data_IF_794056322487
#
_entry.id   IF_794056322487
#
_cell.length_a   1.000
_cell.length_b   1.000
_cell.length_c   1.000
_cell.angle_alpha   90.00
_cell.angle_beta   90.00
_cell.angle_gamma   90.00
#
_symmetry.space_group_name_H-M   'P 1'
#
loop_
_entity.id
_entity.type
_entity.pdbx_description
1 polymer ?
#
# COMPACT_ATOMS: atom_id res chain seq x y z
N UNK A 1 68.95 -4.36 3.01
CA UNK A 1 68.07 -4.22 3.87
C UNK A 1 68.02 -5.69 4.79
N UNK A 2 68.15 -5.59 6.25
CA UNK A 2 68.27 -7.09 7.27
C UNK A 2 66.97 -7.87 7.17
N UNK A 3 67.14 -8.75 6.71
CA UNK A 3 66.29 -10.02 6.94
C UNK A 3 65.05 -10.17 8.62
N UNK A 4 65.81 -9.20 9.33
CA UNK A 4 64.84 -8.89 10.82
C UNK A 4 64.56 -8.05 10.71
N UNK A 5 63.94 -7.22 10.02
CA UNK A 5 63.64 -5.49 9.92
C UNK A 5 62.15 -6.04 8.90
N UNK A 6 62.42 -6.83 8.14
CA UNK A 6 61.62 -7.56 6.92
C UNK A 6 60.61 -8.95 7.54
N UNK A 7 61.27 -9.10 8.93
CA UNK A 7 60.26 -10.11 9.81
C UNK A 7 59.46 -9.25 10.77
N UNK A 8 59.94 -8.13 10.75
CA UNK A 8 59.29 -7.56 12.02
C UNK A 8 57.80 -6.87 11.59
N UNK A 9 58.25 -6.05 10.37
CA UNK A 9 57.49 -5.25 9.17
C UNK A 9 56.06 -6.13 8.73
N UNK A 10 56.48 -7.35 8.55
CA UNK A 10 54.98 -8.44 7.87
C UNK A 10 54.64 -8.38 9.61
N UNK A 11 54.72 -8.51 10.79
CA UNK A 11 53.89 -9.32 11.84
C UNK A 11 53.18 -8.08 12.10
N UNK A 12 53.89 -6.62 11.71
CA UNK A 12 53.35 -5.76 12.21
C UNK A 12 52.39 -5.09 11.88
N UNK A 13 52.07 -5.26 10.13
CA UNK A 13 51.03 -5.21 8.94
C UNK A 13 49.86 -6.66 9.63
N UNK A 14 50.34 -7.45 9.71
CA UNK A 14 49.20 -8.83 10.69
C UNK A 14 48.94 -8.41 11.89
N UNK A 15 49.36 -7.71 12.47
CA UNK A 15 49.06 -7.40 13.78
C UNK A 15 47.43 -6.41 13.52
N UNK A 16 48.21 -5.23 12.31
CA UNK A 16 46.63 -4.12 12.10
C UNK A 16 45.65 -4.93 10.99
N UNK A 17 46.02 -6.07 10.41
CA UNK A 17 44.49 -6.30 9.73
C UNK A 17 44.12 -7.39 10.10
N UNK A 18 44.71 -7.79 11.96
CA UNK A 18 43.39 -8.18 12.96
C UNK A 18 42.75 -7.75 13.67
N UNK A 19 43.06 -6.73 13.92
CA UNK A 19 42.59 -5.45 14.86
C UNK A 19 41.66 -4.45 14.02
N UNK A 20 41.43 -4.40 12.93
CA UNK A 20 40.95 -4.20 11.74
C UNK A 20 40.04 -4.61 11.82
N UNK A 21 39.58 -6.25 11.39
CA UNK A 21 38.42 -6.90 11.63
C UNK A 21 37.71 -7.57 12.74
N UNK A 22 38.64 -6.79 14.10
CA UNK A 22 38.22 -7.22 15.17
C UNK A 22 36.89 -6.15 15.53
N UNK A 23 37.14 -4.80 15.12
CA UNK A 23 36.40 -3.68 15.44
C UNK A 23 35.22 -3.58 14.82
N UNK A 24 35.09 -3.63 13.86
CA UNK A 24 33.86 -3.71 12.74
C UNK A 24 33.03 -4.71 13.77
N UNK A 25 32.77 -5.68 14.23
CA UNK A 25 32.08 -6.62 14.63
C UNK A 25 31.97 -6.65 16.47
N UNK A 26 32.79 -5.40 17.09
CA UNK A 26 32.57 -5.29 17.95
C UNK A 26 32.10 -4.04 18.68
N UNK A 27 31.96 -2.99 17.82
CA UNK A 27 31.26 -2.23 17.45
C UNK A 27 29.67 -1.88 16.80
N UNK A 28 29.81 -3.62 16.41
CA UNK A 28 28.01 -4.16 16.62
C UNK A 28 27.26 -4.25 17.72
N UNK A 29 28.27 -4.98 18.37
CA UNK A 29 27.41 -5.53 19.70
C UNK A 29 27.62 -5.12 20.90
N UNK A 30 28.00 -3.36 21.04
CA UNK A 30 27.60 -2.73 21.89
C UNK A 30 26.98 -1.44 21.23
N UNK A 31 26.32 -1.52 20.09
CA UNK A 31 25.66 -0.22 19.36
C UNK A 31 24.70 -1.33 19.32
N UNK A 32 23.47 -0.82 20.19
CA UNK A 32 21.88 -0.96 19.86
C UNK A 32 22.10 0.14 18.42
N UNK A 33 22.51 -0.40 17.51
CA UNK A 33 22.25 0.71 16.30
C UNK A 33 20.91 0.64 16.60
N UNK A 34 20.23 2.11 16.48
CA UNK A 34 19.34 2.57 15.77
C UNK A 34 18.75 2.23 14.69
N UNK A 35 18.70 0.91 13.68
CA UNK A 35 18.89 1.00 12.69
C UNK A 35 17.24 1.68 11.96
N UNK A 36 17.33 2.66 11.16
CA UNK A 36 16.55 2.95 10.41
C UNK A 36 15.60 2.40 9.62
N UNK A 37 14.47 2.31 10.71
CA UNK A 37 12.94 1.20 10.03
C UNK A 37 12.84 2.11 8.41
N UNK A 38 12.51 1.57 7.52
CA UNK A 38 12.17 2.21 5.83
C UNK A 38 10.96 1.34 6.19
N UNK A 39 10.28 2.57 6.20
CA UNK A 39 8.91 2.44 5.38
C UNK A 39 8.31 2.13 4.18
N UNK A 40 8.01 1.50 3.54
CA UNK A 40 7.01 2.09 1.85
C UNK A 40 6.18 1.88 1.42
N UNK A 41 5.64 3.08 0.96
CA UNK A 41 4.42 3.57 0.90
C UNK A 41 3.92 3.99 -0.73
N UNK A 42 3.10 4.14 -1.17
CA UNK A 42 2.23 4.61 -2.56
C UNK A 42 1.36 6.25 -2.05
N UNK A 43 1.79 6.88 -3.09
CA UNK A 43 1.37 8.26 -3.30
C UNK A 43 -0.47 8.03 -3.52
N UNK A 44 -0.89 7.86 -2.40
CA UNK A 44 -2.09 7.69 -2.18
C UNK A 44 -2.54 8.35 -0.19
N UNK A 45 -4.02 8.55 -0.19
CA UNK A 45 -4.79 8.72 1.05
C UNK A 45 -5.01 7.84 1.87
N UNK A 46 -4.89 6.48 0.81
CA UNK A 46 -5.33 5.39 1.54
C UNK A 46 -3.62 4.92 2.58
N UNK A 47 -2.68 5.48 2.66
CA UNK A 47 -1.53 5.62 3.86
C UNK A 47 -1.69 6.83 4.73
N UNK A 48 -2.78 7.42 4.71
CA UNK A 48 -3.37 8.72 5.57
C UNK A 48 -2.40 8.30 6.86
N UNK A 49 -2.78 7.16 7.44
CA UNK A 49 -2.26 6.66 8.83
C UNK A 49 -0.63 6.69 9.12
N UNK A 50 -0.07 6.47 8.49
CA UNK A 50 1.37 6.64 8.01
C UNK A 50 1.99 8.24 8.16
N UNK A 51 1.34 8.80 7.07
CA UNK A 51 1.28 10.43 7.07
C UNK A 51 1.09 10.68 8.27
N UNK A 52 0.16 11.03 9.26
CA UNK A 52 -0.29 11.64 10.26
C UNK A 52 0.65 10.88 11.22
N UNK A 53 1.10 9.57 11.49
CA UNK A 53 1.92 9.08 12.15
C UNK A 53 3.34 9.99 12.63
N UNK A 54 3.74 9.78 11.20
CA UNK A 54 5.24 10.46 11.22
C UNK A 54 5.10 11.99 11.51
N UNK A 55 4.17 12.99 10.72
CA UNK A 55 4.00 14.44 11.28
C UNK A 55 3.81 14.41 12.29
N UNK A 56 3.16 13.59 13.21
CA UNK A 56 2.54 14.06 14.86
C UNK A 56 3.94 13.13 15.56
N UNK A 57 5.33 12.86 14.77
CA UNK A 57 6.32 12.30 15.47
C UNK A 57 5.94 10.89 16.85
N UNK A 58 5.06 10.46 16.13
CA UNK A 58 4.25 9.01 16.76
C UNK A 58 5.96 8.04 17.01
N UNK A 59 6.50 8.00 15.64
CA UNK A 59 7.51 7.31 16.17
C UNK A 59 8.64 7.85 16.63
N UNK A 60 9.16 8.71 16.67
CA UNK A 60 10.16 9.67 17.61
C UNK A 60 9.69 9.35 18.95
N UNK A 61 8.60 9.45 19.34
CA UNK A 61 7.99 9.34 20.62
C UNK A 61 8.26 7.64 21.66
N UNK A 62 8.42 7.03 20.44
CA UNK A 62 8.71 5.69 20.80
C UNK A 62 10.67 5.44 20.34
N UNK A 63 11.18 6.07 19.86
CA UNK A 63 12.77 5.64 19.85
C UNK A 63 12.99 5.13 18.46
N UNK A 64 11.86 4.65 17.63
CA UNK A 64 11.87 4.45 16.38
C UNK A 64 12.12 5.53 15.22
N UNK A 65 13.64 5.67 14.63
CA UNK A 65 13.80 6.51 13.84
C UNK A 65 13.20 5.88 12.28
N UNK A 66 12.73 6.71 11.49
CA UNK A 66 11.86 5.87 10.59
C UNK A 66 12.51 6.70 9.38
N UNK A 67 12.65 6.20 7.44
CA UNK A 67 12.85 6.64 6.23
C UNK A 67 11.87 6.11 5.76
N UNK A 68 10.90 7.28 4.98
CA UNK A 68 9.81 6.82 4.26
C UNK A 68 10.13 6.69 2.76
N UNK A 69 10.05 5.31 2.07
CA UNK A 69 10.35 5.31 0.35
C UNK A 69 9.24 4.84 0.08
N UNK A 70 8.84 5.95 -0.95
CA UNK A 70 8.29 6.33 -1.81
C UNK A 70 8.15 5.11 -3.26
N UNK A 71 7.21 4.54 -3.70
CA UNK A 71 6.79 3.62 -4.75
C UNK A 71 5.50 3.75 -5.42
N UNK A 72 6.16 3.74 -6.59
CA UNK A 72 5.09 4.07 -8.24
C UNK A 72 3.71 2.85 -7.77
N UNK A 73 4.22 1.60 -7.46
CA UNK A 73 2.82 0.63 -7.22
C UNK A 73 3.38 -0.17 -6.37
N UNK A 74 2.70 -1.32 -5.88
CA UNK A 74 2.95 -1.99 -4.78
C UNK A 74 3.34 -3.52 -5.24
N UNK A 75 3.85 -3.69 -6.58
CA UNK A 75 4.70 -4.92 -6.94
C UNK A 75 6.12 -4.18 -6.79
N UNK A 76 6.56 -3.28 -7.45
CA UNK A 76 7.78 -2.84 -6.99
C UNK A 76 8.51 -2.45 -5.53
N UNK A 77 6.98 -2.31 -4.36
CA UNK A 77 7.39 -2.13 -2.84
C UNK A 77 7.11 -3.44 -2.36
N UNK A 78 6.83 -4.47 -3.09
CA UNK A 78 7.11 -6.11 -2.32
C UNK A 78 8.44 -6.31 -3.17
N UNK A 79 8.74 -5.74 -3.96
CA UNK A 79 10.20 -6.29 -4.66
C UNK A 79 11.25 -5.73 -4.00
N UNK A 80 10.60 -4.51 -3.23
CA UNK A 80 11.86 -4.06 -2.52
C UNK A 80 11.93 -4.46 -1.35
N UNK A 81 10.79 -5.14 -0.38
CA UNK A 81 10.28 -5.65 0.61
C UNK A 81 11.19 -7.07 0.70
N UNK A 82 10.54 -7.39 -0.75
CA UNK A 82 11.73 -9.40 -1.11
C UNK A 82 13.06 -8.89 -1.14
N UNK A 83 13.59 -7.53 -1.22
CA UNK A 83 15.23 -7.70 -1.32
C UNK A 83 15.89 -7.12 -0.44
N UNK A 84 15.02 -7.19 0.40
CA UNK A 84 15.31 -6.71 2.24
C UNK A 84 15.68 -4.90 2.32
N UNK A 85 15.04 -4.07 1.04
CA UNK A 85 15.77 -2.65 1.17
C UNK A 85 14.29 -1.57 1.88
N UNK A 86 13.00 -2.61 2.38
CA UNK A 86 12.37 -2.09 3.24
C UNK A 86 11.76 -2.93 4.16
N UNK A 87 11.61 -2.65 5.42
CA UNK A 87 11.29 -3.05 6.38
C UNK A 87 10.07 -3.38 6.53
N UNK A 88 9.14 -2.17 6.70
CA UNK A 88 7.50 -2.05 6.68
C UNK A 88 6.78 -1.49 5.80
N UNK A 89 5.95 -2.25 5.15
CA UNK A 89 4.74 -1.46 4.20
C UNK A 89 3.76 -1.18 3.99
N UNK A 90 3.17 -0.48 3.73
CA UNK A 90 1.18 0.36 3.20
C UNK A 90 1.66 0.13 1.51
N UNK A 91 0.34 -1.08 1.60
CA UNK A 91 0.27 -1.17 0.24
C UNK A 91 -1.08 -2.05 0.06
N UNK A 92 -1.54 -2.14 -0.96
CA UNK A 92 -2.66 -2.69 -0.99
C UNK A 92 -3.06 -4.43 -0.62
N UNK A 93 -3.56 -5.08 -0.55
CA UNK A 93 -3.88 -6.29 0.06
C UNK A 93 -3.25 -7.35 -1.10
N UNK A 94 -3.75 -7.20 -2.69
CA UNK A 94 -3.61 -7.87 -3.47
C UNK A 94 -2.30 -8.18 -4.31
N UNK A 95 -0.96 -7.22 -4.24
CA UNK A 95 0.53 -7.40 -4.33
C UNK A 95 0.74 -8.18 -3.24
N UNK A 96 0.48 -8.06 -1.89
CA UNK A 96 0.66 -8.79 -0.67
C UNK A 96 0.53 -10.85 -0.74
N UNK A 97 -0.61 -10.62 -1.66
CA UNK A 97 -1.52 -11.92 -1.68
C UNK A 97 -0.08 -12.87 -2.95
N UNK A 98 -0.39 -12.12 -3.22
CA UNK A 98 0.57 -12.18 -4.52
C UNK A 98 1.89 -12.79 -4.38
N UNK A 99 2.77 -11.76 -3.53
CA UNK A 99 4.18 -12.38 -3.05
C UNK A 99 4.56 -13.00 -1.84
N UNK A 100 3.06 -12.98 -1.34
CA UNK A 100 3.57 -14.56 -0.16
C UNK A 100 2.72 -15.38 -0.98
N UNK A 101 1.95 -15.88 -2.28
CA UNK A 101 2.02 -16.97 -2.71
C UNK A 101 3.68 -17.45 -3.24
N UNK A 102 4.11 -16.39 -4.04
CA UNK A 102 5.21 -16.43 -4.56
C UNK A 102 6.34 -17.03 -3.18
N UNK A 103 6.07 -17.02 -2.15
CA UNK A 103 7.14 -17.28 -0.62
C UNK A 103 8.05 -16.08 -0.77
N UNK A 104 7.58 -14.84 -1.07
CA UNK A 104 7.75 -13.66 -0.27
C UNK A 104 8.00 -14.10 1.34
N UNK A 105 9.35 -13.56 2.21
CA UNK A 105 9.04 -13.33 3.65
C UNK A 105 8.44 -12.40 4.07
N UNK A 106 7.31 -12.29 3.98
CA UNK A 106 6.77 -10.98 4.53
C UNK A 106 5.30 -11.35 5.64
N UNK A 107 4.70 -10.51 6.39
CA UNK A 107 3.33 -10.64 7.16
C UNK A 107 2.78 -9.44 6.97
N UNK A 108 1.61 -10.02 7.27
CA UNK A 108 0.61 -8.80 7.60
C UNK A 108 0.47 -8.41 8.31
N UNK A 109 0.79 -7.52 9.50
CA UNK A 109 0.71 -7.01 10.81
C UNK A 109 -0.75 -6.41 11.09
N UNK A 110 -1.32 -5.10 10.31
CA UNK A 110 -2.58 -5.06 10.42
C UNK A 110 -3.04 -4.83 9.01
N UNK A 111 -4.61 -4.49 9.22
CA UNK A 111 -5.37 -3.90 8.14
C UNK A 111 -4.68 -2.00 8.31
N UNK A 112 -5.58 -1.19 7.11
CA UNK A 112 -5.12 -0.07 6.90
C UNK A 112 -6.27 1.04 6.78
N UNK A 113 -6.83 0.25 6.02
CA UNK A 113 -8.56 0.67 5.13
C UNK A 113 -9.11 -0.19 4.07
N UNK A 114 -10.40 0.07 4.11
CA UNK A 114 -11.30 -1.04 3.25
C UNK A 114 -11.67 -0.11 1.94
N UNK A 115 -12.37 -0.44 1.01
CA UNK A 115 -13.02 0.72 -0.11
C UNK A 115 -12.49 1.49 -0.81
N UNK A 116 -12.88 2.59 -1.38
CA UNK A 116 -12.43 3.53 -1.58
C UNK A 116 -11.37 3.50 -3.25
N UNK A 117 -12.75 2.93 -3.88
CA UNK A 117 -12.43 2.91 -5.20
C UNK A 117 -13.61 3.06 -5.81
N UNK A 118 -13.64 3.23 -6.99
CA UNK A 118 -15.05 3.72 -8.03
C UNK A 118 -14.55 3.54 -9.88
N UNK A 119 -15.81 3.69 -10.04
CA UNK A 119 -16.12 3.70 -11.82
C UNK A 119 -16.27 4.88 -11.74
N UNK A 120 -15.67 5.47 -12.73
CA UNK A 120 -15.79 7.03 -13.38
C UNK A 120 -15.96 6.68 -14.92
N UNK A 121 -17.15 7.41 -15.06
CA UNK A 121 -17.26 7.53 -16.75
C UNK A 121 -17.66 8.68 -16.96
N UNK A 122 -17.57 9.24 -18.67
CA UNK A 122 -17.61 10.34 -19.22
C UNK A 122 -19.43 10.28 -19.48
N UNK A 123 -19.79 11.56 -19.26
CA UNK A 123 -21.51 11.57 -20.18
C UNK A 123 -21.26 11.62 -21.07
N UNK A 124 -20.80 11.79 -21.68
CA UNK A 124 -20.73 11.76 -23.22
C UNK A 124 -20.73 10.28 -23.50
N UNK A 125 -20.55 9.33 -22.78
CA UNK A 125 -20.33 8.19 -23.17
C UNK A 125 -21.60 7.42 -23.50
N UNK A 126 -22.58 7.88 -22.79
CA UNK A 126 -23.95 7.75 -22.40
C UNK A 126 -24.03 6.15 -21.41
N UNK A 127 -23.00 5.99 -20.65
CA UNK A 127 -23.06 5.40 -19.77
C UNK A 127 -23.54 5.64 -18.52
N UNK A 128 -25.14 4.83 -18.55
CA UNK A 128 -25.90 5.02 -16.95
C UNK A 128 -25.70 3.71 -16.22
N UNK A 129 -25.50 2.68 -16.55
CA UNK A 129 -25.65 1.33 -16.11
C UNK A 129 -24.62 0.14 -16.15
N UNK A 130 -24.33 -0.84 -15.87
CA UNK A 130 -23.54 -1.55 -15.99
C UNK A 130 -23.52 -2.53 -17.47
N UNK A 131 -24.39 -2.29 -17.55
CA UNK A 131 -25.20 -2.80 -19.15
C UNK A 131 -24.45 -1.81 -20.25
N UNK A 132 -24.31 -0.89 -19.95
CA UNK A 132 -23.85 0.15 -20.62
C UNK A 132 -22.54 0.13 -21.59
N UNK A 133 -21.76 -0.64 -20.29
CA UNK A 133 -20.24 -0.84 -20.69
C UNK A 133 -19.57 -1.84 -21.82
N UNK A 134 -21.19 -2.55 -21.98
CA UNK A 134 -20.33 -3.49 -23.03
C UNK A 134 -19.81 -2.68 -24.66
N UNK A 135 -18.66 -2.75 -24.79
CA UNK A 135 -18.00 -2.30 -26.06
C UNK A 135 -16.91 -0.87 -25.76
N UNK A 136 -17.28 -0.74 -24.08
CA UNK A 136 -16.71 0.42 -24.14
C UNK A 136 -15.08 0.35 -23.42
N UNK A 137 -14.50 1.36 -23.57
CA UNK A 137 -13.43 1.56 -23.49
C UNK A 137 -13.01 2.10 -21.96
N UNK A 138 -12.51 1.17 -20.97
CA UNK A 138 -12.40 1.47 -19.52
C UNK A 138 -10.78 1.25 -19.03
N UNK A 139 -10.11 2.20 -18.76
CA UNK A 139 -8.78 2.03 -17.95
C UNK A 139 -9.09 1.79 -16.64
N UNK A 140 -7.83 0.42 -16.44
CA UNK A 140 -7.73 0.29 -14.71
C UNK A 140 -5.96 0.44 -14.15
N UNK A 141 -5.67 0.98 -13.04
CA UNK A 141 -4.41 1.09 -12.90
C UNK A 141 -3.34 -0.47 -13.29
N UNK A 142 -2.50 0.15 -13.59
CA UNK A 142 -1.33 -0.83 -14.20
C UNK A 142 -0.94 -1.78 -13.53
N UNK A 143 -1.05 -2.29 -11.90
CA UNK A 143 -0.40 -3.17 -11.02
C UNK A 143 -1.19 -2.78 -9.92
N UNK A 144 -2.43 -2.71 -9.86
CA UNK A 144 -2.68 -2.32 -8.68
C UNK A 144 -4.27 -3.44 -9.32
N UNK A 145 -3.86 -4.91 -8.46
CA UNK A 145 -4.77 -6.17 -9.04
C UNK A 145 -6.41 -5.61 -8.36
N UNK A 146 -6.63 -4.41 -7.80
CA UNK A 146 -7.86 -4.54 -6.66
C UNK A 146 -8.82 -4.49 -7.73
N UNK A 147 -8.86 -3.20 -8.37
CA UNK A 147 -9.78 -2.58 -8.96
C UNK A 147 -9.71 -3.35 -10.55
N UNK A 148 -9.24 -4.02 -11.23
CA UNK A 148 -9.24 -4.95 -11.96
C UNK A 148 -10.47 -6.31 -11.11
N UNK A 149 -10.11 -7.17 -10.34
CA UNK A 149 -11.00 -7.89 -9.22
C UNK A 149 -12.35 -7.21 -9.12
N UNK A 150 -12.58 -5.90 -8.93
CA UNK A 150 -13.58 -5.24 -8.31
C UNK A 150 -14.66 -5.17 -9.96
N UNK A 151 -14.19 -4.69 -10.91
CA UNK A 151 -14.30 -4.23 -12.53
C UNK A 151 -14.70 -5.93 -12.23
N UNK A 152 -14.10 -7.21 -12.48
CA UNK A 152 -14.33 -8.34 -13.18
C UNK A 152 -15.93 -8.87 -11.80
N UNK A 153 -15.69 -8.59 -10.63
CA UNK A 153 -16.94 -8.56 -10.24
C UNK A 153 -18.29 -8.18 -10.52
N UNK A 154 -17.82 -6.83 -10.84
CA UNK A 154 -19.56 -5.98 -11.24
C UNK A 154 -19.91 -6.62 -12.28
N UNK A 155 -18.65 -6.61 -13.57
CA UNK A 155 -19.31 -6.99 -14.65
C UNK A 155 -20.05 -8.68 -14.22
N UNK A 156 -18.99 -9.59 -13.98
CA UNK A 156 -19.77 -10.66 -13.34
C UNK A 156 -21.54 -10.77 -13.40
N UNK A 157 -21.54 -9.76 -12.38
CA UNK A 157 -22.59 -9.61 -11.41
C UNK A 157 -23.99 -8.93 -11.81
N UNK A 158 -24.06 -8.42 -13.15
CA UNK A 158 -25.04 -7.48 -14.11
C UNK A 158 -24.57 -8.33 -15.31
N UNK A 159 -24.22 -9.62 -15.64
CA UNK A 159 -23.90 -11.13 -16.68
C UNK A 159 -23.03 -10.37 -17.47
N UNK A 160 -22.18 -9.73 -17.38
CA UNK A 160 -21.28 -9.48 -18.39
C UNK A 160 -19.46 -9.60 -17.72
N UNK A 161 -18.71 -9.60 -18.72
CA UNK A 161 -17.67 -10.00 -18.34
C UNK A 161 -16.49 -9.49 -18.83
N UNK A 162 -14.95 -9.34 -18.84
CA UNK A 162 -13.88 -8.35 -18.60
C UNK A 162 -13.70 -8.37 -20.55
N UNK A 163 -14.37 -9.60 -21.00
CA UNK A 163 -13.96 -9.58 -22.49
C UNK A 163 -15.02 -8.48 -23.30
N UNK A 164 -15.94 -8.08 -22.39
CA UNK A 164 -17.14 -7.43 -23.13
C UNK A 164 -16.76 -5.83 -23.72
N UNK A 165 -15.23 -5.87 -23.10
CA UNK A 165 -15.12 -4.31 -22.41
C UNK A 165 -13.67 -4.16 -23.24
N UNK A 166 -13.14 -3.27 -23.91
CA UNK A 166 -11.89 -3.01 -24.51
C UNK A 166 -10.98 -2.05 -23.35
N UNK A 167 -10.44 -3.10 -21.86
CA UNK A 167 -9.94 -3.15 -21.06
C UNK A 167 -8.00 -2.35 -21.19
N UNK A 168 -8.00 -1.53 -20.94
CA UNK A 168 -6.42 -1.07 -20.98
C UNK A 168 -5.82 -0.67 -19.55
N UNK A 169 -4.61 -1.36 -19.46
CA UNK A 169 -4.14 -0.98 -18.18
C UNK A 169 -3.13 0.04 -18.22
N UNK A 170 -2.90 1.34 -17.21
CA UNK A 170 -2.50 2.68 -17.56
C UNK A 170 -2.11 2.29 -16.15
N UNK A 171 -1.27 3.99 -16.35
CA UNK A 171 -0.49 4.58 -14.54
C UNK A 171 -1.75 5.76 -14.27
N UNK A 172 -1.99 5.59 -13.20
CA UNK A 172 -3.34 6.31 -12.80
C UNK A 172 -3.32 7.73 -13.11
N UNK A 173 -2.12 8.63 -12.82
CA UNK A 173 -2.29 10.04 -13.06
C UNK A 173 -2.78 10.10 -14.82
N UNK A 174 -2.37 9.44 -15.44
CA UNK A 174 -2.41 9.69 -17.10
C UNK A 174 -4.07 8.95 -17.30
N UNK A 175 -4.64 7.91 -16.40
CA UNK A 175 -6.02 7.80 -16.67
C UNK A 175 -6.97 9.02 -16.65
N UNK A 176 -6.81 10.10 -15.41
CA UNK A 176 -7.61 11.22 -15.53
C UNK A 176 -7.85 11.80 -16.74
N UNK A 177 -6.61 12.25 -17.09
CA UNK A 177 -5.84 12.60 -18.40
C UNK A 177 -6.54 12.14 -19.78
N UNK A 178 -6.60 10.38 -20.06
CA UNK A 178 -7.20 10.34 -21.03
C UNK A 178 -8.72 10.33 -20.86
N UNK A 179 -9.22 10.00 -19.57
CA UNK A 179 -10.55 10.52 -19.14
C UNK A 179 -11.15 11.57 -20.09
N UNK A 180 -10.18 12.82 -19.41
CA UNK A 180 -11.20 14.40 -19.51
C UNK A 180 -10.59 14.59 -21.34
N UNK A 181 -9.90 13.98 -22.46
CA UNK A 181 -9.02 13.87 -23.75
C UNK A 181 -10.31 13.11 -24.16
N UNK A 182 -11.10 12.20 -23.86
CA UNK A 182 -12.02 11.54 -24.10
C UNK A 182 -11.38 10.09 -25.15
N UNK A 183 -10.00 9.83 -24.74
CA UNK A 183 -9.27 8.89 -25.39
C UNK A 183 -10.15 7.29 -24.98
N UNK A 184 -10.58 7.05 -23.55
CA UNK A 184 -11.58 6.00 -22.95
C UNK A 184 -12.74 6.79 -22.51
N UNK A 185 -13.83 5.54 -22.29
CA UNK A 185 -15.23 6.23 -21.96
C UNK A 185 -14.94 5.99 -20.54
N UNK A 186 -14.06 5.38 -19.45
CA UNK A 186 -14.65 5.37 -18.25
C UNK A 186 -13.15 4.88 -17.79
N UNK A 187 -12.97 4.67 -16.59
CA UNK A 187 -11.62 4.45 -15.45
C UNK A 187 -12.30 3.71 -14.30
N UNK A 188 -11.45 2.57 -13.58
CA UNK A 188 -12.34 2.35 -12.59
C UNK A 188 -10.08 2.49 -11.69
N UNK A 189 -10.39 3.05 -10.70
CA UNK A 189 -9.34 3.84 -9.80
C UNK A 189 -9.76 3.81 -8.29
N UNK A 190 -8.98 4.37 -7.64
CA UNK A 190 -8.35 4.48 -6.29
C UNK A 190 -8.86 5.81 -5.88
N UNK A 191 -8.69 6.21 -4.74
CA UNK A 191 -8.91 7.50 -4.05
C UNK A 191 -7.53 7.92 -3.81
N UNK A 192 -7.07 9.39 -4.15
CA UNK A 192 -7.95 10.58 -4.13
C UNK A 192 -8.64 10.45 -5.88
N UNK A 193 -7.97 9.68 -6.79
CA UNK A 193 -8.32 9.87 -7.79
C UNK A 193 -9.57 10.08 -8.43
N UNK A 194 -10.41 9.02 -7.89
CA UNK A 194 -11.87 8.75 -8.36
C UNK A 194 -12.37 10.17 -8.21
N UNK A 195 -12.20 11.27 -6.50
CA UNK A 195 -12.10 12.49 -6.51
C UNK A 195 -11.79 13.26 -7.86
N UNK A 196 -10.47 13.23 -7.69
CA UNK A 196 -9.98 14.60 -8.93
C UNK A 196 -10.76 13.56 -10.09
N UNK A 197 -11.19 12.77 -10.39
CA UNK A 197 -12.03 12.62 -11.83
C UNK A 197 -13.11 13.18 -11.92
N UNK A 198 -14.37 12.49 -10.37
CA UNK A 198 -15.47 13.29 -10.47
C UNK A 198 -15.54 14.69 -10.29
N UNK A 199 -14.71 15.34 -10.28
CA UNK A 199 -14.51 16.81 -10.15
C UNK A 199 -14.80 17.67 -11.43
N UNK A 200 -14.20 16.81 -12.44
CA UNK A 200 -14.77 17.64 -14.10
C UNK A 200 -15.99 17.16 -14.16
N UNK A 201 -16.93 18.12 -14.32
CA UNK A 201 -18.65 18.20 -14.07
C UNK A 201 -18.58 17.34 -16.02
N UNK A 202 -17.82 17.09 -16.42
CA UNK A 202 -18.55 16.49 -17.83
C UNK A 202 -18.17 14.72 -17.40
N UNK A 203 -17.63 14.61 -16.30
CA UNK A 203 -17.94 12.70 -15.70
C UNK A 203 -18.87 13.04 -14.75
N UNK A 204 -19.02 11.67 -14.27
CA UNK A 204 -20.17 11.28 -13.19
C UNK A 204 -19.39 9.67 -12.96
N UNK A 205 -19.79 9.60 -11.31
CA UNK A 205 -19.35 8.05 -10.44
C UNK A 205 -20.52 7.47 -10.84
N UNK A 206 -19.86 6.31 -11.87
CA UNK A 206 -21.08 5.07 -11.67
C UNK A 206 -20.92 4.45 -11.11
N UNK A 207 -20.27 4.34 -9.76
CA UNK A 207 -20.72 2.95 -9.52
C UNK A 207 -19.49 3.41 -7.93
N UNK A 208 -19.33 3.14 -6.86
CA UNK A 208 -18.32 3.05 -5.44
C UNK A 208 -17.80 1.72 -5.23
N UNK A 209 -17.03 1.51 -5.19
CA UNK A 209 -16.22 0.32 -4.33
C UNK A 209 -17.44 -0.38 -3.49
N UNK A 210 -17.76 0.61 -2.50
CA UNK A 210 -18.44 0.01 -1.39
C UNK A 210 -19.81 -0.67 -2.20
N UNK A 211 -20.71 -0.01 -2.52
CA UNK A 211 -21.31 -0.30 -3.96
C UNK A 211 -21.29 -1.86 -4.34
N UNK A 212 -20.38 -2.09 -5.06
CA UNK A 212 -19.69 -2.92 -5.70
C UNK A 212 -19.61 -4.10 -5.22
N UNK A 213 -18.46 -4.30 -4.16
CA UNK A 213 -17.87 -5.21 -2.88
C UNK A 213 -17.81 -4.61 -1.93
N UNK A 214 -19.18 -4.39 -0.58
CA UNK A 214 -18.96 -3.84 0.33
C UNK A 214 -18.29 -4.74 1.31
N UNK A 215 -16.95 -3.60 1.74
CA UNK A 215 -15.75 -3.73 3.06
C UNK A 215 -14.88 -4.38 2.46
N UNK A 216 -14.72 -4.68 1.36
CA UNK A 216 -13.65 -5.37 0.46
C UNK A 216 -12.32 -4.69 0.92
N UNK A 217 -11.25 -5.91 1.58
CA UNK A 217 -9.92 -5.53 2.00
C UNK A 217 -9.33 -3.91 0.63
N UNK A 218 -8.78 -3.67 1.31
CA UNK A 218 -7.94 -2.42 0.15
C UNK A 218 -6.20 -2.22 0.49
N UNK A 219 -6.38 -1.72 1.54
CA UNK A 219 -5.00 -1.43 2.24
C UNK A 219 -4.17 -2.19 3.70
N UNK A 220 -3.36 -2.70 3.33
CA UNK A 220 -2.77 -3.42 4.74
C UNK A 220 -1.50 -2.81 4.94
N UNK A 221 -0.69 -2.60 6.31
CA UNK A 221 0.27 -2.76 6.88
C UNK A 221 0.76 -4.10 6.85
N UNK A 222 2.48 -4.45 6.05
CA UNK A 222 2.98 -5.86 6.00
C UNK A 222 4.19 -5.28 6.81
N UNK A 223 4.83 -6.48 7.41
CA UNK A 223 6.63 -5.90 7.72
C UNK A 223 7.23 -7.35 7.24
N UNK A 224 8.31 -7.45 7.24
CA UNK A 224 9.32 -8.80 6.44
C UNK A 224 9.46 -9.48 7.95
N UNK A 225 9.81 -10.62 7.52
CA UNK A 225 9.81 -11.89 8.60
C UNK A 225 11.04 -11.44 9.44
N UNK A 226 12.26 -10.83 8.22
CA UNK A 226 13.21 -10.71 9.28
C UNK A 226 13.30 -9.68 10.46
N UNK A 227 12.38 -8.31 9.79
CA UNK A 227 12.39 -7.28 10.37
C UNK A 227 11.28 -7.87 11.90
N UNK A 228 10.50 -8.41 11.56
CA UNK A 228 9.62 -9.08 12.64
C UNK A 228 10.56 -9.98 14.01
N UNK A 229 11.48 -10.69 13.53
CA UNK A 229 11.89 -11.61 14.13
C UNK A 229 13.05 -10.92 14.54
N UNK A 230 13.94 -9.77 14.26
CA UNK A 230 14.92 -8.97 14.81
C UNK A 230 14.05 -7.71 15.98
N UNK A 231 13.39 -7.31 15.37
CA UNK A 231 12.59 -6.13 15.94
C UNK A 231 11.09 -6.13 16.80
N UNK A 232 10.68 -7.12 17.42
CA UNK A 232 9.28 -7.56 17.79
C UNK A 232 8.46 -6.61 18.48
N UNK A 233 9.20 -5.70 19.30
CA UNK A 233 9.07 -5.04 19.77
C UNK A 233 8.47 -3.48 19.50
N UNK A 234 9.46 -3.15 18.38
CA UNK A 234 9.11 -2.12 17.22
C UNK A 234 8.31 -2.74 16.35
N UNK A 235 7.98 -3.73 15.80
CA UNK A 235 6.58 -3.97 15.45
C UNK A 235 5.62 -3.85 15.97
N UNK A 236 5.35 -4.02 17.47
CA UNK A 236 4.71 -4.21 18.12
C UNK A 236 3.65 -2.39 18.84
N UNK A 237 4.99 -1.80 18.28
CA UNK A 237 5.26 -0.47 18.43
C UNK A 237 4.54 0.27 17.24
N UNK A 238 4.60 -0.32 16.08
CA UNK A 238 4.73 0.24 14.38
C UNK A 238 2.77 -0.09 14.53
N UNK A 239 2.56 -1.03 14.75
CA UNK A 239 0.99 -1.40 15.00
C UNK A 239 0.12 -0.30 15.72
N UNK A 240 0.77 -0.44 17.25
CA UNK A 240 -0.05 0.41 17.85
C UNK A 240 0.26 1.74 17.43
N UNK A 241 1.11 2.54 16.86
CA UNK A 241 1.49 3.31 16.28
C UNK A 241 -0.03 4.01 15.59
N UNK A 242 0.15 2.96 14.33
CA UNK A 242 -0.68 2.84 13.47
C UNK A 242 -1.82 2.86 13.57
N UNK A 243 -2.37 2.05 14.50
CA UNK A 243 -3.61 2.22 15.26
C UNK A 243 -4.27 3.85 15.81
N UNK A 244 -3.27 4.39 16.88
CA UNK A 244 -3.28 5.83 17.44
C UNK A 244 -3.84 6.46 16.16
N UNK A 245 -2.64 6.50 15.13
CA UNK A 245 -3.36 7.33 13.33
C UNK A 245 -4.57 7.07 13.24
N UNK A 246 -4.39 6.06 12.94
CA UNK A 246 -6.34 5.44 12.57
C UNK A 246 -7.37 6.08 13.13
N UNK A 247 -7.37 5.97 14.29
CA UNK A 247 -8.23 6.47 15.55
C UNK A 247 -8.12 8.19 15.45
N UNK A 248 -7.13 8.87 15.47
CA UNK A 248 -6.77 10.17 15.18
C UNK A 248 -8.03 10.76 14.06
N UNK A 249 -7.47 9.88 12.33
CA UNK A 249 -8.32 10.13 11.05
C UNK A 249 -9.73 10.12 11.29
N UNK A 250 -10.41 8.62 11.85
CA UNK A 250 -11.68 8.66 12.02
C UNK A 250 -12.41 9.54 13.30
N UNK A 251 -11.68 10.38 14.24
CA UNK A 251 -12.04 10.89 15.40
C UNK A 251 -12.14 12.39 14.20
N UNK A 252 -11.75 12.76 13.89
CA UNK A 252 -11.72 14.12 12.97
C UNK A 252 -12.38 14.11 11.71
N UNK A 253 -12.73 12.58 10.99
CA UNK A 253 -13.53 12.72 10.37
C UNK A 253 -14.87 12.77 10.68
N UNK A 254 -15.54 12.27 11.83
CA UNK A 254 -16.62 12.09 12.74
C UNK A 254 -16.53 13.49 13.11
N UNK A 255 -15.94 14.11 13.58
CA UNK A 255 -15.73 15.78 14.34
C UNK A 255 -16.39 16.67 12.94
N UNK A 256 -16.30 16.26 12.01
CA UNK A 256 -16.21 16.97 10.43
C UNK A 256 -15.21 18.13 10.32
N UNK A 257 -14.00 17.37 10.56
CA UNK A 257 -12.66 18.00 10.94
C UNK A 257 -11.27 17.85 10.32
N UNK A 258 -11.71 16.78 8.79
CA UNK A 258 -10.71 16.35 8.02
C UNK A 258 -9.99 17.04 7.20
N UNK A 259 -9.89 18.31 7.35
CA UNK A 259 -9.17 18.84 7.13
C UNK A 259 -8.07 19.17 7.90
N UNK A 260 -7.95 18.88 8.88
CA UNK A 260 -7.17 18.93 9.98
C UNK A 260 -6.12 17.59 9.35
N UNK A 261 -6.61 16.46 9.08
CA UNK A 261 -6.05 15.38 8.99
C UNK A 261 -5.17 15.93 7.25
N UNK A 262 -5.81 16.38 6.24
CA UNK A 262 -5.49 16.92 5.39
C UNK A 262 -4.18 17.47 5.51
N UNK A 263 -4.05 18.88 6.20
CA UNK A 263 -2.89 19.43 6.95
C UNK A 263 -1.38 18.53 7.11
N UNK A 264 -1.80 17.26 7.30
CA UNK A 264 -0.64 16.39 7.77
C UNK A 264 -0.40 15.31 6.68
N UNK A 265 -0.84 15.26 5.94
CA UNK A 265 -0.61 14.39 3.63
C UNK A 265 0.53 15.53 3.12
N UNK A 266 1.21 14.71 3.05
CA UNK A 266 2.32 15.49 1.62
C UNK A 266 1.44 15.85 0.40
N UNK A 267 2.35 17.14 0.15
CA UNK A 267 2.09 17.85 -0.86
C UNK A 267 1.54 17.14 -1.97
N UNK A 268 2.44 16.55 -2.45
CA UNK A 268 2.10 15.35 -3.47
C UNK A 268 0.81 14.76 -3.60
N UNK A 269 0.86 14.48 -2.69
CA UNK A 269 -0.70 13.53 -2.48
C UNK A 269 -1.93 14.42 -2.47
N UNK A 270 -2.23 15.98 -1.94
CA UNK A 270 -3.23 16.56 -2.05
C UNK A 270 -3.23 17.64 -2.98
N UNK A 271 -3.77 17.25 -4.27
CA UNK A 271 -3.79 17.62 -5.41
C UNK A 271 -5.10 19.16 -4.97
N UNK A 272 -6.17 19.29 -4.13
CA UNK A 272 -6.69 19.86 -3.89
C UNK A 272 -7.17 19.59 -2.39
N UNK A 273 -7.49 20.26 -1.72
CA UNK A 273 -7.27 20.22 -0.10
C UNK A 273 -9.17 20.01 0.24
N UNK A 274 -10.19 20.23 -0.54
CA UNK A 274 -11.21 20.48 -0.31
C UNK A 274 -11.74 18.97 -1.13
N UNK A 275 -10.89 18.51 -2.17
CA UNK A 275 -11.35 17.24 -2.65
C UNK A 275 -10.69 15.87 -1.74
N UNK A 276 -9.57 16.33 -1.42
CA UNK A 276 -8.94 15.44 -0.10
C UNK A 276 -9.66 15.62 1.03
N UNK A 277 -10.24 16.64 1.30
CA UNK A 277 -11.30 16.38 2.67
C UNK A 277 -12.24 15.64 2.43
N UNK A 278 -13.01 15.88 0.97
CA UNK A 278 -14.17 14.76 0.21
C UNK A 278 -14.00 13.52 0.15
N UNK A 279 -12.52 12.68 -0.17
CA UNK A 279 -11.71 11.92 -0.40
C UNK A 279 -11.57 11.20 1.13
N UNK A 280 -10.42 11.65 2.12
CA UNK A 280 -10.99 11.40 3.07
C UNK A 280 -12.01 10.68 4.03
N UNK A 281 -13.22 10.91 3.56
CA UNK A 281 -14.18 11.01 3.97
C UNK A 281 -15.41 9.88 3.33
N UNK A 282 -14.85 8.92 2.35
CA UNK A 282 -15.67 8.01 0.91
C UNK A 282 -15.35 6.75 1.05
N UNK A 283 -14.48 6.37 2.37
CA UNK A 283 -14.30 4.68 2.74
C UNK A 283 -13.21 4.82 4.14
N UNK A 284 -13.59 3.74 4.66
CA UNK A 284 -13.10 3.64 6.52
C UNK A 284 -11.55 3.37 6.05
N UNK A 285 -10.82 3.83 7.41
CA UNK A 285 -9.79 4.04 8.12
C UNK A 285 -10.38 3.13 8.94
N UNK A 286 -8.99 1.45 9.38
CA UNK A 286 -9.22 0.74 10.28
C UNK A 286 -8.00 0.33 10.50
N UNK A 287 -7.77 -0.75 11.39
CA UNK A 287 -6.27 -0.62 12.03
C UNK A 287 -7.06 -2.25 12.54
N UNK A 288 -5.99 -3.27 13.04
CA UNK A 288 -5.49 -4.40 13.64
C UNK A 288 -6.30 -5.68 12.80
N UNK A 289 -6.24 -7.04 13.22
CA UNK A 289 -6.55 -8.48 12.11
C UNK A 289 -7.75 -8.59 12.83
N UNK A 290 -8.93 -8.24 13.20
CA UNK A 290 -9.92 -9.21 13.02
C UNK A 290 -10.12 -10.12 12.58
N UNK A 291 -11.34 -11.07 13.06
CA UNK A 291 -11.65 -12.54 11.93
C UNK A 291 -12.99 -11.66 10.83
N UNK A 292 -13.41 -10.76 11.12
CA UNK A 292 -14.04 -9.97 10.04
C UNK A 292 -13.11 -9.96 9.17
N UNK A 293 -12.10 -8.75 8.88
CA UNK A 293 -11.43 -8.45 7.87
C UNK A 293 -10.73 -9.65 7.59
N UNK A 294 -10.36 -10.90 7.85
CA UNK A 294 -9.59 -12.07 7.63
C UNK A 294 -10.55 -13.02 6.84
N UNK A 295 -11.94 -12.67 7.55
CA UNK A 295 -12.39 -13.48 6.47
C UNK A 295 -13.36 -12.75 4.68
N UNK A 296 -12.76 -11.39 4.86
CA UNK A 296 -13.28 -10.18 3.71
C UNK A 296 -11.99 -10.65 2.88
N UNK A 297 -10.45 -10.66 3.34
CA UNK A 297 -9.72 -10.96 2.64
C UNK A 297 -9.83 -12.79 2.12
N UNK A 298 -10.31 -13.52 3.18
CA UNK A 298 -10.16 -15.00 2.16
C UNK A 298 -11.33 -15.16 1.25
N UNK A 299 -12.04 -14.35 1.30
CA UNK A 299 -13.70 -13.68 0.16
C UNK A 299 -12.98 -13.32 -0.70
N UNK A 300 -11.75 -12.35 -0.57
CA UNK A 300 -11.67 -11.50 -1.49
C UNK A 300 -10.23 -12.00 -2.56
N UNK A 301 -9.93 -13.00 -1.67
CA UNK A 301 -8.44 -14.06 -2.58
C UNK A 301 -9.95 -15.13 -3.59
N UNK A 302 -11.06 -15.63 -2.77
CA UNK A 302 -11.40 -16.32 -3.81
C UNK A 302 -11.82 -15.69 -5.35
N UNK A 303 -12.14 -14.23 -5.03
CA UNK A 303 -12.14 -13.56 -6.17
C UNK A 303 -10.82 -13.51 -7.80
N UNK A 304 -9.64 -12.99 -6.56
CA UNK A 304 -8.51 -12.99 -7.59
C UNK A 304 -8.12 -14.94 -7.96
N UNK A 305 -8.78 -15.77 -7.49
CA UNK A 305 -8.29 -16.92 -7.90
C UNK A 305 -9.43 -17.17 -9.12
N UNK A 306 -10.64 -16.86 -8.73
CA UNK A 306 -11.64 -16.64 -10.05
C UNK A 306 -11.08 -15.74 -11.23
N UNK A 307 -10.33 -14.87 -11.22
CA UNK A 307 -10.21 -14.05 -12.21
C UNK A 307 -8.71 -14.26 -12.44
N UNK A 308 -7.70 -14.84 -11.97
CA UNK A 308 -6.46 -15.39 -13.03
C UNK A 308 -5.41 -14.66 -12.50
N UNK A 309 -5.48 -13.85 -11.18
CA UNK A 309 -4.34 -13.23 -10.35
C UNK A 309 -3.59 -13.89 -9.68
N UNK A 310 -4.78 -14.89 -8.61
CA UNK A 310 -3.80 -15.81 -8.09
C UNK A 310 -4.08 -17.46 -8.57
N UNK A 311 -3.19 -17.93 -8.37
CA UNK A 311 -3.37 -19.52 -9.16
C UNK A 311 -3.79 -20.39 -7.92
N UNK A 312 -4.32 -20.03 -6.32
CA UNK A 312 -4.38 -20.55 -5.28
C UNK A 312 -4.71 -19.65 -4.26
N UNK A 313 -5.22 -19.87 -3.06
CA UNK A 313 -5.35 -19.01 -1.80
C UNK A 313 -4.26 -18.93 -0.59
N UNK A 314 -3.31 -18.07 0.06
CA UNK A 314 -2.97 -17.68 1.04
C UNK A 314 -3.76 -18.39 2.20
N UNK A 315 -2.63 -19.29 2.79
CA UNK A 315 -3.53 -19.55 4.45
C UNK A 315 -3.02 -18.57 5.01
N UNK A 316 -3.97 -18.59 6.38
CA UNK A 316 -3.83 -17.49 7.51
C UNK A 316 -2.47 -17.66 8.08
N UNK A 317 -1.72 -18.64 8.03
CA UNK A 317 -0.72 -18.66 8.46
C UNK A 317 0.82 -18.25 7.72
N UNK A 318 0.48 -18.26 6.68
CA UNK A 318 1.38 -17.59 5.96
C UNK A 318 1.28 -16.25 5.49
N UNK A 319 -0.11 -15.98 5.86
CA UNK A 319 -0.28 -14.01 5.55
C UNK A 319 -0.47 -13.27 6.59
N UNK A 320 -0.25 -13.91 7.88
CA UNK A 320 -0.68 -13.07 9.20
C UNK A 320 0.19 -13.76 9.93
N UNK A 321 0.82 -12.18 10.53
CA UNK A 321 1.60 -12.51 12.04
C UNK A 321 0.48 -12.77 13.51
N UNK A 322 0.73 -13.60 13.90
CA UNK A 322 0.32 -13.59 14.98
C UNK A 322 0.34 -12.74 16.18
N UNK A 323 0.11 -11.48 16.37
CA UNK A 323 0.76 -10.54 17.75
C UNK A 323 0.39 -11.13 18.63
#
# INVERSE_FOLDING_TARGET
MNKKIAFVLVLALAACLVMGAASAGFFDFLGGGNDTVKIGYLPSDHDAALFVADKQGLYEKKGIKTELVQFNNGGDLMTAMASGEVDVGYVGIAPVLSSVAKGVPIKVISSAQTEGSGIVVTKDSGITSAADLKGKSIATPREAPIQYVLLSYYLDKNGLSTKDLNISAMKVPSMNDALKTKQIDGIITFQPYVSIAANDTNNVVLENSSEILPNHPCCVVVASDDFIKNHENETKDIIAIHKNATNFINDKIKEGNSSEVVKLLPEDIVANSDLETNSLQSFPFISGLNDTFKADVDSFQNLEVKVGILNSTVSKDKLYWPA
#
